data_IF_075271220456
#
_entry.id   IF_075271220456
#
_cell.length_a   1.000
_cell.length_b   1.000
_cell.length_c   1.000
_cell.angle_alpha   90.00
_cell.angle_beta   90.00
_cell.angle_gamma   90.00
#
_symmetry.space_group_name_H-M   'P 1'
#
loop_
_entity.id
_entity.type
_entity.pdbx_description
1 polymer ?
#
# COMPACT_ATOMS: atom_id res chain seq x y z
N UNK A 1 4.58 30.33 6.99
CA UNK A 1 3.86 29.03 7.57
C UNK A 1 5.45 28.43 6.99
N UNK A 2 5.99 28.07 5.90
CA UNK A 2 7.03 26.78 5.65
C UNK A 2 8.33 27.01 7.15
N UNK A 3 8.50 28.43 7.18
CA UNK A 3 9.48 28.92 7.86
C UNK A 3 9.28 28.74 10.01
N UNK A 4 8.35 28.65 9.99
CA UNK A 4 7.71 28.12 11.29
C UNK A 4 7.75 26.36 11.69
N UNK A 5 7.40 26.19 10.33
CA UNK A 5 7.01 24.07 10.71
C UNK A 5 8.78 23.60 10.64
N UNK A 6 9.83 24.25 9.87
CA UNK A 6 11.16 24.19 9.71
C UNK A 6 11.71 23.62 10.88
N UNK A 7 11.69 24.59 11.80
CA UNK A 7 12.42 24.28 13.07
C UNK A 7 12.02 23.25 14.13
N UNK A 8 10.65 22.71 13.81
CA UNK A 8 10.51 21.37 14.19
C UNK A 8 10.74 20.12 14.18
N UNK A 9 10.89 19.16 14.45
CA UNK A 9 11.18 17.65 14.36
C UNK A 9 9.57 17.39 13.84
N UNK A 10 9.57 16.68 13.10
CA UNK A 10 8.29 16.17 12.31
C UNK A 10 7.49 15.52 13.41
N UNK A 11 8.10 14.66 14.23
CA UNK A 11 6.95 13.86 15.19
C UNK A 11 7.04 14.80 16.37
N UNK A 12 7.32 15.87 16.87
CA UNK A 12 6.45 16.75 17.66
C UNK A 12 6.04 17.35 17.04
N UNK A 13 5.70 18.05 15.88
CA UNK A 13 4.82 18.77 15.33
C UNK A 13 3.74 18.00 15.68
N UNK A 14 3.49 16.42 14.52
CA UNK A 14 2.14 15.61 14.54
C UNK A 14 1.93 15.53 15.62
N UNK A 15 2.24 15.59 16.98
CA UNK A 15 1.84 15.40 18.67
C UNK A 15 1.24 16.57 18.86
N UNK A 16 2.03 17.95 18.44
CA UNK A 16 1.16 19.17 19.02
C UNK A 16 -0.39 19.81 18.00
N UNK A 17 -0.33 18.69 16.36
CA UNK A 17 -0.84 18.86 16.25
C UNK A 17 -2.09 18.34 16.44
N UNK A 18 -1.67 17.05 16.79
CA UNK A 18 -3.34 15.58 17.15
C UNK A 18 -3.85 16.42 18.60
N UNK A 19 -2.65 17.31 19.84
CA UNK A 19 -3.71 17.54 20.95
C UNK A 19 -4.13 19.16 20.21
N UNK A 20 -3.52 19.73 19.47
CA UNK A 20 -5.01 21.17 18.66
C UNK A 20 -5.80 20.51 18.34
N UNK A 21 -6.15 19.20 17.91
CA UNK A 21 -7.06 18.09 17.35
C UNK A 21 -7.52 18.87 15.89
N UNK A 22 -6.14 19.58 15.46
CA UNK A 22 -5.65 19.65 13.93
C UNK A 22 -5.67 18.46 13.40
N UNK A 23 -5.84 18.00 12.58
CA UNK A 23 -5.98 16.94 11.31
C UNK A 23 -4.71 16.52 10.58
N UNK A 24 -3.09 15.87 11.07
CA UNK A 24 -2.01 15.85 10.29
C UNK A 24 -1.81 14.72 10.40
N UNK A 25 -1.41 14.10 9.15
CA UNK A 25 -0.31 12.71 8.99
C UNK A 25 0.93 12.88 8.67
N UNK A 26 1.91 12.07 8.84
CA UNK A 26 2.92 11.82 8.53
C UNK A 26 3.16 11.00 7.04
N UNK A 27 4.35 11.91 5.95
CA UNK A 27 4.69 11.25 4.96
C UNK A 27 5.77 10.33 5.26
N UNK A 28 4.89 8.49 5.07
CA UNK A 28 5.59 7.75 5.08
C UNK A 28 6.30 7.47 4.19
N UNK A 29 7.72 6.71 4.03
CA UNK A 29 8.23 5.88 3.29
C UNK A 29 7.14 4.61 2.51
N UNK A 30 7.57 4.55 1.34
CA UNK A 30 7.29 2.67 0.74
C UNK A 30 7.23 1.89 1.83
N UNK A 31 8.60 1.75 2.37
CA UNK A 31 8.77 0.55 3.48
C UNK A 31 7.86 0.52 4.56
N UNK A 32 7.48 2.22 5.29
CA UNK A 32 6.71 2.20 6.02
C UNK A 32 5.25 2.72 6.04
N UNK A 33 4.99 2.84 4.74
CA UNK A 33 3.37 2.43 4.46
C UNK A 33 2.91 1.12 4.46
N UNK A 34 3.81 0.45 4.10
CA UNK A 34 3.68 -1.48 3.96
C UNK A 34 3.37 -1.73 5.71
N UNK A 35 4.61 -1.20 6.57
CA UNK A 35 4.40 -1.39 7.69
C UNK A 35 2.87 -0.52 8.45
N UNK A 36 2.35 0.18 7.98
CA UNK A 36 1.24 0.79 8.56
C UNK A 36 -0.43 -0.31 9.31
N UNK A 37 -0.44 0.48 10.39
CA UNK A 37 -1.30 -0.48 10.75
C UNK A 37 -2.56 -0.93 10.02
N UNK A 38 -3.09 0.28 9.03
CA UNK A 38 -3.97 0.10 7.98
C UNK A 38 -3.62 -0.44 6.96
N UNK A 39 -2.93 -0.56 6.55
CA UNK A 39 -2.39 -1.47 5.57
C UNK A 39 -2.20 -2.76 5.78
N UNK A 40 -2.09 -3.16 6.88
CA UNK A 40 -2.07 -4.40 7.72
C UNK A 40 -2.92 -5.03 7.76
N UNK A 41 -3.69 -4.45 8.62
CA UNK A 41 -5.28 -4.80 9.07
C UNK A 41 -6.32 -4.91 7.85
N UNK A 42 -5.77 -3.98 6.62
CA UNK A 42 -6.91 -4.31 5.38
C UNK A 42 -5.95 -5.50 4.31
N UNK A 43 -4.89 -5.98 4.95
CA UNK A 43 -4.33 -7.03 3.66
C UNK A 43 -3.64 -6.85 2.60
N UNK A 44 -3.31 -5.32 2.33
CA UNK A 44 -3.30 -4.96 1.23
C UNK A 44 -1.92 -4.72 0.50
N UNK A 45 -1.22 -5.87 1.24
CA UNK A 45 0.17 -6.22 0.57
C UNK A 45 -0.04 -7.82 0.02
N UNK A 46 -0.05 -8.10 -1.25
CA UNK A 46 -0.37 -9.33 -2.19
C UNK A 46 0.94 -10.29 -2.16
N UNK A 47 0.88 -11.41 -1.99
CA UNK A 47 2.65 -12.57 -2.36
C UNK A 47 1.74 -13.18 -4.00
N UNK A 48 2.51 -13.54 -4.65
CA UNK A 48 2.54 -13.84 -5.97
C UNK A 48 3.33 -15.23 -6.33
N UNK A 49 3.16 -15.55 -7.46
CA UNK A 49 4.29 -16.59 -8.04
C UNK A 49 4.49 -16.00 -9.42
N UNK A 50 5.71 -15.38 -9.59
CA UNK A 50 5.89 -14.97 -11.16
C UNK A 50 5.74 -16.08 -12.33
N UNK A 51 5.03 -16.21 -13.36
CA UNK A 51 4.78 -17.35 -14.07
C UNK A 51 6.09 -18.12 -14.78
N UNK A 52 7.59 -17.14 -14.75
CA UNK A 52 8.34 -17.91 -15.57
C UNK A 52 9.62 -18.57 -14.57
N UNK A 53 9.51 -18.06 -14.03
CA UNK A 53 10.80 -18.80 -12.97
C UNK A 53 10.18 -19.13 -11.30
N UNK A 54 8.96 -18.28 -10.81
CA UNK A 54 8.46 -19.00 -9.73
C UNK A 54 9.14 -18.38 -9.10
N UNK A 55 9.42 -17.17 -9.31
CA UNK A 55 9.90 -15.99 -8.48
C UNK A 55 8.84 -14.94 -7.53
N UNK A 56 8.97 -15.12 -6.03
CA UNK A 56 7.95 -14.08 -5.09
C UNK A 56 7.92 -12.92 -6.17
N UNK A 57 6.92 -12.36 -5.93
CA UNK A 57 6.83 -10.88 -6.72
C UNK A 57 5.74 -10.30 -5.38
N UNK A 58 5.75 -8.98 -5.34
CA UNK A 58 4.43 -8.24 -4.12
C UNK A 58 3.52 -6.82 -5.11
N UNK A 59 2.53 -7.51 -4.50
CA UNK A 59 1.81 -6.63 -5.57
C UNK A 59 0.90 -5.69 -4.36
N UNK A 60 0.15 -4.40 -4.68
CA UNK A 60 -1.03 -4.25 -4.07
C UNK A 60 -2.34 -4.21 -4.17
N UNK A 61 -3.52 -4.76 -3.33
CA UNK A 61 -4.79 -5.36 -3.66
C UNK A 61 -5.52 -4.31 -3.62
N UNK A 62 -6.83 -4.20 -4.70
CA UNK A 62 -7.91 -3.24 -4.42
C UNK A 62 -8.43 -3.05 -3.59
N UNK A 63 -8.37 -1.47 -2.32
CA UNK A 63 -8.70 -1.09 -1.61
C UNK A 63 -10.57 -1.72 -1.52
N UNK A 64 -11.11 -1.58 -2.26
CA UNK A 64 -12.11 -2.06 -2.67
C UNK A 64 -12.81 -3.59 -1.81
N UNK A 65 -13.78 -3.50 -0.56
CA UNK A 65 -13.99 -4.54 -0.15
C UNK A 65 -15.94 -4.80 -0.42
N UNK A 66 -16.27 -5.95 -1.13
CA UNK A 66 -17.16 -6.53 -1.69
C UNK A 66 -17.77 -7.22 -0.57
N UNK A 67 -19.38 -6.59 0.03
CA UNK A 67 -19.82 -7.41 1.31
C UNK A 67 -20.18 -9.15 0.53
N UNK A 68 -20.39 -8.98 -0.93
CA UNK A 68 -21.29 -10.63 -1.38
C UNK A 68 -20.32 -11.37 -2.60
N UNK A 69 -18.99 -10.85 -2.64
CA UNK A 69 -18.06 -11.33 -3.52
C UNK A 69 -16.72 -10.97 -2.75
N UNK A 70 -15.93 -12.00 -3.69
CA UNK A 70 -14.21 -11.91 -3.20
C UNK A 70 -13.69 -11.54 -4.68
N UNK A 71 -12.57 -10.85 -4.33
CA UNK A 71 -11.58 -10.32 -5.65
C UNK A 71 -10.60 -11.62 -5.53
N UNK A 72 -10.01 -12.44 -6.34
CA UNK A 72 -8.99 -13.15 -6.75
C UNK A 72 -8.04 -11.91 -7.28
N UNK A 73 -6.80 -12.20 -6.23
CA UNK A 73 -5.51 -10.86 -6.52
C UNK A 73 -4.49 -12.21 -6.44
N UNK A 74 -4.24 -13.82 -6.75
CA UNK A 74 -3.46 -14.55 -6.35
C UNK A 74 -2.85 -14.99 -7.75
N UNK A 75 -3.24 -14.57 -8.67
CA UNK A 75 -2.87 -14.58 -10.33
C UNK A 75 -1.68 -13.65 -10.97
N UNK A 76 -0.81 -13.54 -10.97
CA UNK A 76 0.19 -12.97 -11.66
C UNK A 76 -0.42 -12.32 -12.73
N UNK A 77 0.42 -10.99 -13.53
CA UNK A 77 0.07 -10.63 -14.65
C UNK A 77 0.83 -11.90 -15.60
N UNK A 78 -0.13 -11.83 -16.93
CA UNK A 78 0.46 -13.23 -17.90
C UNK A 78 1.94 -12.53 -18.19
N UNK A 79 2.28 -13.59 -18.84
CA UNK A 79 3.50 -13.32 -19.76
C UNK A 79 3.43 -13.02 -21.29
N UNK A 80 4.37 -11.74 -22.05
CA UNK A 80 4.06 -11.72 -23.42
C UNK A 80 3.41 -13.00 -24.02
N UNK A 81 2.67 -13.09 -24.75
CA UNK A 81 2.44 -14.06 -25.58
C UNK A 81 1.59 -15.54 -24.88
N UNK A 82 0.87 -15.40 -23.31
CA UNK A 82 0.03 -16.38 -22.43
C UNK A 82 -1.54 -16.42 -23.22
N UNK A 83 -1.81 -15.00 -23.82
CA UNK A 83 -2.61 -14.55 -24.25
C UNK A 83 -3.38 -14.59 -25.62
N UNK A 84 -2.54 -15.09 -26.40
CA UNK A 84 -2.28 -15.40 -27.99
C UNK A 84 -3.70 -16.81 -28.58
N UNK A 85 -4.27 -17.34 -27.65
CA UNK A 85 -5.41 -18.41 -28.09
C UNK A 85 -5.95 -17.93 -28.51
N UNK A 86 -6.25 -17.25 -29.81
CA UNK A 86 -6.97 -17.81 -30.80
C UNK A 86 -6.57 -18.32 -31.97
N UNK A 87 -6.88 -19.48 -31.67
CA UNK A 87 -6.52 -20.86 -32.66
C UNK A 87 -7.49 -21.99 -32.21
#
# INVERSE_FOLDING_TARGET
MCDITRTWASEKLLAALENANVPAGRINTVEQAFADPQIVHRSMKIAMKRGNDGAEIFGIRSPIKFSAATLDCDRPAPLLGDGDQFA
#
